data_IF_757118648643
#
_entry.id   IF_757118648643
#
_cell.length_a   1.000
_cell.length_b   1.000
_cell.length_c   1.000
_cell.angle_alpha   90.00
_cell.angle_beta   90.00
_cell.angle_gamma   90.00
#
_symmetry.space_group_name_H-M   'P 1'
#
loop_
_entity.id
_entity.type
_entity.pdbx_description
1 polymer ?
#
# COMPACT_ATOMS: atom_id res chain seq x y z
N UNK A 1 7.64 -9.29 -24.38
CA UNK A 1 6.79 -9.88 -23.21
C UNK A 1 6.57 -8.21 -22.38
N UNK A 2 5.28 -7.61 -22.54
CA UNK A 2 4.70 -6.12 -21.43
C UNK A 2 5.35 -6.57 -20.29
N UNK A 3 6.31 -4.71 -20.08
CA UNK A 3 6.87 -4.65 -19.34
C UNK A 3 6.09 -5.24 -17.87
N UNK A 4 6.02 -5.76 -16.78
CA UNK A 4 5.40 -5.87 -15.43
C UNK A 4 4.93 -4.19 -14.75
N UNK A 5 4.07 -4.10 -14.19
CA UNK A 5 3.74 -2.60 -13.53
C UNK A 5 4.85 -2.72 -12.63
N UNK A 6 5.57 -3.47 -11.86
CA UNK A 6 6.42 -3.32 -10.42
C UNK A 6 7.13 -2.61 -11.38
N UNK A 7 8.14 -2.91 -12.85
CA UNK A 7 8.93 -2.71 -13.73
C UNK A 7 9.10 -1.41 -14.27
N UNK A 8 7.48 -0.37 -14.60
CA UNK A 8 7.12 0.58 -14.44
C UNK A 8 7.65 1.25 -13.43
N UNK A 9 6.82 0.69 -12.61
CA UNK A 9 6.91 1.77 -10.87
C UNK A 9 8.05 1.92 -10.81
N UNK A 10 9.14 0.81 -10.64
CA UNK A 10 10.29 1.32 -10.33
C UNK A 10 11.26 1.83 -11.48
N UNK A 11 11.04 2.31 -12.78
CA UNK A 11 11.61 2.98 -13.54
C UNK A 11 11.03 4.23 -13.56
N UNK A 12 9.93 4.23 -13.40
CA UNK A 12 9.49 6.11 -13.16
C UNK A 12 8.64 6.37 -12.06
N UNK A 13 9.32 6.33 -10.67
CA UNK A 13 8.25 6.42 -9.82
C UNK A 13 7.97 8.03 -9.39
N UNK A 14 8.16 8.66 -9.89
CA UNK A 14 7.31 9.89 -10.46
C UNK A 14 5.75 9.70 -10.81
N UNK A 15 5.87 8.86 -11.81
CA UNK A 15 4.54 8.84 -12.44
C UNK A 15 3.74 7.37 -12.44
N UNK A 16 4.79 6.69 -11.05
CA UNK A 16 3.76 5.24 -11.00
C UNK A 16 3.45 5.79 -9.33
N UNK A 17 2.62 5.74 -9.17
CA UNK A 17 2.12 5.75 -7.53
C UNK A 17 1.57 4.16 -7.11
N UNK A 18 2.21 3.61 -6.17
CA UNK A 18 1.52 2.28 -5.22
C UNK A 18 -0.09 3.15 -4.49
N UNK A 19 -1.04 2.65 -4.93
CA UNK A 19 -2.17 3.37 -4.59
C UNK A 19 -2.20 3.07 -2.70
N UNK A 20 -1.60 2.26 -2.46
CA UNK A 20 -1.61 2.06 -1.11
C UNK A 20 -0.13 3.24 -0.26
N UNK A 21 0.26 3.98 -1.14
CA UNK A 21 1.09 4.81 -0.47
C UNK A 21 0.22 6.27 -0.77
N UNK A 22 -0.55 6.32 -1.87
CA UNK A 22 -1.71 7.67 -1.85
C UNK A 22 -2.63 7.82 -0.51
N UNK A 23 -2.53 6.71 -0.23
CA UNK A 23 -3.76 6.33 0.59
C UNK A 23 -3.22 6.61 1.77
N UNK A 24 -2.24 6.21 2.15
CA UNK A 24 -1.34 6.21 3.24
C UNK A 24 -1.09 7.61 3.71
N UNK A 25 -0.47 8.30 2.57
CA UNK A 25 -0.11 10.05 2.80
C UNK A 25 -1.21 11.08 2.93
N UNK A 26 -2.55 10.37 2.07
CA UNK A 26 -3.31 11.17 2.06
C UNK A 26 -4.25 11.05 3.49
N UNK A 27 -4.14 9.80 4.43
CA UNK A 27 -4.49 9.89 5.57
C UNK A 27 -3.67 10.54 6.32
N UNK A 28 -2.95 10.16 6.45
CA UNK A 28 -1.36 10.97 7.80
C UNK A 28 -1.73 12.58 7.13
N UNK A 29 -1.66 13.01 6.50
CA UNK A 29 -2.03 14.50 6.49
C UNK A 29 -2.99 15.28 6.59
N UNK A 30 -4.38 14.24 6.50
CA UNK A 30 -5.33 14.65 7.19
C UNK A 30 -5.44 14.76 8.49
N UNK A 31 -4.95 13.14 9.30
CA UNK A 31 -4.79 13.37 10.78
C UNK A 31 -3.84 14.73 11.25
N UNK A 32 -2.99 14.71 10.73
CA UNK A 32 -2.13 16.58 10.74
C UNK A 32 -2.64 17.20 10.72
N UNK A 33 -3.15 17.64 9.67
CA UNK A 33 -3.75 18.94 9.39
C UNK A 33 -5.18 18.88 8.92
N UNK A 34 -5.65 18.36 8.58
CA UNK A 34 -6.74 17.87 7.78
C UNK A 34 -8.32 18.30 8.65
N UNK A 35 -7.95 17.64 9.93
CA UNK A 35 -8.74 17.24 11.14
C UNK A 35 -9.08 18.86 11.85
N UNK A 36 -10.27 18.90 12.38
CA UNK A 36 -10.56 19.86 13.65
C UNK A 36 -9.91 18.74 14.89
N UNK A 37 -8.85 19.90 15.44
CA UNK A 37 -8.76 18.81 16.76
C UNK A 37 -9.15 19.09 18.13
N UNK A 38 -10.32 19.89 17.76
CA UNK A 38 -11.53 19.83 18.99
C UNK A 38 -12.82 18.89 19.19
N UNK A 39 -12.39 18.35 17.73
CA UNK A 39 -13.67 17.27 17.22
C UNK A 39 -13.44 15.92 17.15
N UNK A 40 -14.23 14.86 17.19
CA UNK A 40 -14.53 13.47 17.05
C UNK A 40 -14.20 13.35 15.91
N UNK A 41 -13.50 12.23 15.12
CA UNK A 41 -13.51 12.36 13.93
C UNK A 41 -13.56 10.83 13.32
N UNK A 42 -13.83 10.48 12.16
CA UNK A 42 -14.71 9.14 11.35
C UNK A 42 -13.64 8.67 10.25
N UNK A 43 -12.27 7.87 10.14
CA UNK A 43 -11.50 7.92 8.92
C UNK A 43 -11.63 6.35 8.33
N UNK A 44 -11.84 6.29 7.93
CA UNK A 44 -12.12 5.06 6.72
C UNK A 44 -10.97 5.40 5.60
N UNK A 45 -9.80 4.20 6.22
CA UNK A 45 -8.94 4.04 5.14
C UNK A 45 -8.97 2.82 4.14
N UNK A 46 -9.55 2.42 3.36
CA UNK A 46 -9.86 1.11 2.66
C UNK A 46 -8.76 1.21 2.10
N UNK A 47 -7.80 0.32 2.33
CA UNK A 47 -6.62 -0.39 1.13
C UNK A 47 -7.77 -1.28 0.12
N UNK A 48 -6.93 -1.41 -0.63
CA UNK A 48 -7.13 -2.41 -2.13
C UNK A 48 -6.35 -3.67 -1.75
N UNK A 49 -5.04 -3.33 -1.29
CA UNK A 49 -4.32 -5.04 -1.13
C UNK A 49 -4.23 -5.58 0.13
N UNK A 50 -4.59 -7.16 0.02
CA UNK A 50 -3.76 -7.82 -1.15
C UNK A 50 -4.33 -8.36 -1.90
N UNK A 51 -5.42 -7.73 -2.21
CA UNK A 51 -6.64 -8.19 -3.40
C UNK A 51 -5.75 -8.61 -4.57
N UNK A 52 -5.64 -9.87 -5.41
CA UNK A 52 -5.36 -10.00 -6.47
C UNK A 52 -6.12 -9.86 -7.64
N UNK A 53 -5.49 -9.58 -9.27
CA UNK A 53 -5.98 -9.26 -10.19
C UNK A 53 -5.50 -8.23 -10.77
N UNK A 54 -3.93 -7.88 -10.73
CA UNK A 54 -2.98 -7.10 -11.50
C UNK A 54 -3.85 -6.05 -12.14
N UNK A 55 -2.55 -5.33 -12.73
CA UNK A 55 -3.03 -3.81 -13.32
C UNK A 55 -3.72 -4.20 -14.33
N UNK A 56 -4.22 -3.99 -14.89
CA UNK A 56 -4.84 -3.91 -16.30
C UNK A 56 -6.49 -3.83 -16.23
N UNK A 57 -6.99 -3.29 -18.36
CA UNK A 57 -8.57 -3.80 -18.20
C UNK A 57 -8.12 -3.84 -19.80
N UNK A 58 -9.22 -4.82 -20.09
CA UNK A 58 -9.36 -5.19 -21.56
C UNK A 58 -9.11 -3.94 -22.63
N UNK A 59 -8.38 -4.09 -23.37
CA UNK A 59 -7.82 -5.40 -24.09
C UNK A 59 -6.40 -5.46 -23.27
N UNK A 60 -6.12 -5.07 -22.71
CA UNK A 60 -4.96 -5.35 -22.10
C UNK A 60 -5.21 -6.56 -20.68
N UNK A 61 -5.09 -7.75 -21.31
CA UNK A 61 -5.06 -8.99 -20.14
C UNK A 61 -4.40 -8.86 -18.55
N UNK A 62 -5.07 -8.45 -17.27
CA UNK A 62 -4.40 -8.02 -16.50
C UNK A 62 -3.11 -9.27 -15.54
N UNK A 63 -1.69 -8.51 -14.80
CA UNK A 63 -1.09 -9.13 -14.53
C UNK A 63 -1.89 -10.16 -13.66
N UNK A 64 -1.17 -11.18 -13.79
CA UNK A 64 -1.17 -12.37 -12.97
C UNK A 64 -0.76 -11.93 -11.24
N UNK A 65 -1.46 -12.06 -9.95
CA UNK A 65 -1.17 -11.56 -9.03
C UNK A 65 -1.30 -10.62 -8.49
N UNK A 66 -0.56 -10.04 -7.53
CA UNK A 66 -0.66 -8.94 -6.41
C UNK A 66 0.64 -8.05 -7.21
N UNK A 67 0.54 -7.22 -7.89
CA UNK A 67 1.69 -6.55 -8.36
C UNK A 67 2.31 -5.21 -7.30
N UNK A 68 3.24 -5.70 -6.12
CA UNK A 68 3.94 -4.90 -5.05
C UNK A 68 5.56 -4.54 -6.17
N UNK A 69 5.67 -3.12 -5.36
CA UNK A 69 7.00 -2.71 -5.32
C UNK A 69 8.58 -3.58 -5.41
N UNK A 70 8.20 -4.29 -5.36
CA UNK A 70 9.06 -5.44 -4.68
C UNK A 70 9.33 -6.43 -3.76
N UNK A 71 9.73 -7.77 -4.02
CA UNK A 71 9.50 -9.01 -3.12
C UNK A 71 9.88 -9.01 -1.76
N UNK A 72 10.06 -7.22 -1.37
CA UNK A 72 11.02 -7.60 0.15
C UNK A 72 11.64 -8.35 0.67
N UNK A 73 12.06 -8.85 2.00
CA UNK A 73 12.30 -10.14 2.49
C UNK A 73 12.04 -11.30 1.58
N UNK A 74 10.82 -11.62 0.79
CA UNK A 74 10.69 -12.73 0.02
C UNK A 74 11.53 -13.27 -1.07
N UNK A 75 12.29 -11.94 -1.67
CA UNK A 75 12.68 -12.35 -2.64
C UNK A 75 13.85 -13.13 -2.60
N UNK A 76 14.30 -13.55 -1.67
CA UNK A 76 15.40 -14.78 -1.91
C UNK A 76 14.26 -16.23 -1.49
N UNK A 77 12.86 -16.38 -1.39
CA UNK A 77 12.54 -17.19 -1.45
C UNK A 77 12.30 -18.14 -2.94
N UNK A 78 13.31 -18.56 -3.35
CA UNK A 78 13.18 -19.21 -4.74
C UNK A 78 12.42 -20.48 -4.89
N UNK A 79 12.04 -21.23 -3.43
CA UNK A 79 11.02 -22.12 -3.90
C UNK A 79 9.71 -21.88 -3.87
N UNK A 80 9.41 -20.63 -4.15
CA UNK A 80 7.84 -19.84 -4.05
C UNK A 80 7.77 -19.67 -5.62
N UNK A 81 6.36 -19.74 -6.02
CA UNK A 81 5.76 -19.22 -7.15
C UNK A 81 6.28 -17.43 -6.85
N UNK A 82 6.36 -17.11 -8.38
CA UNK A 82 6.77 -15.57 -8.27
C UNK A 82 4.91 -14.72 -7.14
N UNK A 83 3.84 -15.23 -7.43
CA UNK A 83 3.02 -14.72 -7.32
C UNK A 83 2.23 -14.77 -5.92
N UNK A 84 3.16 -15.79 -4.91
CA UNK A 84 2.94 -16.09 -3.36
C UNK A 84 4.02 -15.19 -3.06
N UNK A 85 5.18 -14.68 -3.56
CA UNK A 85 5.85 -13.64 -3.10
C UNK A 85 5.52 -12.67 -3.11
N UNK A 86 4.71 -12.44 -4.06
CA UNK A 86 4.21 -10.77 -4.37
C UNK A 86 3.12 -10.81 -3.42
N UNK A 87 2.20 -12.20 -3.27
CA UNK A 87 1.27 -11.71 -1.93
C UNK A 87 1.83 -11.14 -0.91
N UNK A 88 2.58 -12.37 -0.11
CA UNK A 88 3.29 -11.87 1.03
C UNK A 88 4.01 -10.81 1.08
N UNK A 89 4.63 -10.03 -0.05
CA UNK A 89 4.99 -9.18 0.01
C UNK A 89 4.25 -7.49 0.31
N UNK A 90 3.17 -7.79 -0.74
CA UNK A 90 1.79 -6.91 -0.53
C UNK A 90 1.28 -6.52 0.79
N UNK A 91 1.40 -8.09 1.00
CA UNK A 91 0.64 -8.07 3.14
C UNK A 91 1.85 -7.03 3.83
N UNK A 92 2.80 -7.05 3.62
CA UNK A 92 3.87 -7.07 4.42
C UNK A 92 4.47 -5.25 4.05
N UNK A 93 4.11 -5.02 2.94
CA UNK A 93 4.23 -3.30 2.55
C UNK A 93 2.62 -2.88 3.55
N UNK A 94 1.48 -3.32 3.34
CA UNK A 94 0.17 -2.76 3.53
C UNK A 94 0.90 -2.78 5.30
N UNK A 95 1.47 -3.48 6.04
CA UNK A 95 1.48 -3.69 7.51
C UNK A 95 2.43 -2.95 7.86
N UNK A 96 3.71 -2.51 6.69
CA UNK A 96 4.14 -1.23 7.33
C UNK A 96 3.55 0.29 7.34
N UNK A 97 2.54 0.40 5.94
CA UNK A 97 1.90 1.41 6.25
C UNK A 97 0.88 1.65 7.22
N UNK A 98 0.08 0.83 7.32
CA UNK A 98 -0.86 0.64 8.87
C UNK A 98 0.23 1.26 9.70
N UNK A 99 1.71 0.48 10.38
CA UNK A 99 2.18 0.94 11.18
C UNK A 99 2.70 2.73 11.24
N UNK A 100 3.01 3.10 10.14
CA UNK A 100 2.80 4.70 9.71
C UNK A 100 1.53 5.28 10.31
N UNK A 101 0.57 4.70 10.13
CA UNK A 101 -0.27 5.39 10.40
C UNK A 101 -0.45 4.97 12.20
N UNK A 102 -0.51 4.50 13.13
CA UNK A 102 -0.28 3.97 14.50
C UNK A 102 0.83 5.00 15.05
N UNK A 103 2.21 5.22 14.20
CA UNK A 103 3.08 6.07 14.88
C UNK A 103 2.68 7.53 14.64
N UNK A 104 1.86 8.03 13.85
CA UNK A 104 1.29 9.06 13.63
C UNK A 104 0.02 9.31 14.69
N UNK A 105 -0.94 8.83 15.18
CA UNK A 105 -1.83 8.35 16.28
C UNK A 105 -1.62 8.73 17.35
N UNK A 106 0.20 8.27 17.69
CA UNK A 106 0.92 8.15 18.75
C UNK A 106 1.51 9.70 19.08
N UNK A 107 1.60 9.78 18.09
CA UNK A 107 2.80 11.27 17.86
C UNK A 107 1.24 12.56 18.03
N UNK A 108 0.62 12.18 17.53
CA UNK A 108 -0.49 13.28 17.43
C UNK A 108 -1.11 13.17 19.08
N UNK A 109 -1.26 12.23 20.25
CA UNK A 109 -1.68 11.75 21.57
C UNK A 109 -2.93 11.40 21.18
N UNK A 110 -3.52 10.84 19.82
CA UNK A 110 -4.58 10.30 19.64
C UNK A 110 -4.98 8.52 19.95
N UNK A 111 -3.54 8.08 20.45
CA UNK A 111 -3.64 6.57 20.33
C UNK A 111 -4.64 5.88 21.59
N UNK A 112 -5.06 6.55 22.14
CA UNK A 112 -5.72 6.53 23.55
C UNK A 112 -7.04 6.73 23.46
N UNK A 113 -7.94 7.87 22.38
CA UNK A 113 -8.97 8.06 22.14
C UNK A 113 -9.41 7.71 20.67
N UNK A 114 -9.01 6.54 19.92
CA UNK A 114 -9.48 6.29 19.01
C UNK A 114 -9.46 4.93 18.75
N UNK A 115 -10.58 4.41 18.41
CA UNK A 115 -11.23 2.69 17.78
C UNK A 115 -10.10 1.70 17.27
#
# INVERSE_FOLDING_TARGET
TKPKSRSLCMANPSAYNYTTDIFTAAALRWLETGRTASKPFFLYLSYTVPHAGGWGSWPRAPEDGNPVPSDLQYAAELSWPEVERDHAASVSYLDARIGEILRELERLELSSNTV
#
